data_IF_054602738127
#
_entry.id   IF_054602738127
#
_cell.length_a   1.000
_cell.length_b   1.000
_cell.length_c   1.000
_cell.angle_alpha   90.00
_cell.angle_beta   90.00
_cell.angle_gamma   90.00
#
_symmetry.space_group_name_H-M   'P 1'
#
loop_
_entity.id
_entity.type
_entity.pdbx_description
1 polymer ?
#
# COMPACT_ATOMS: atom_id res chain seq x y z
N UNK A 1 23.19 -36.88 70.65
CA UNK A 1 21.88 -36.52 69.83
C UNK A 1 21.81 -35.07 69.26
N UNK A 2 21.95 -34.83 67.87
CA UNK A 2 22.19 -34.17 67.08
C UNK A 2 20.84 -34.29 66.02
N UNK A 3 20.10 -32.48 66.32
CA UNK A 3 18.91 -32.30 65.02
C UNK A 3 19.04 -31.68 63.99
N UNK A 4 19.13 -32.15 63.06
CA UNK A 4 19.52 -31.97 61.44
C UNK A 4 18.10 -30.79 61.14
N UNK A 5 18.31 -29.88 60.86
CA UNK A 5 17.30 -28.63 60.09
C UNK A 5 17.40 -28.92 58.47
N UNK A 6 16.05 -29.11 58.28
CA UNK A 6 15.48 -29.26 56.99
C UNK A 6 15.96 -28.45 56.33
N UNK A 7 16.19 -29.24 55.29
CA UNK A 7 16.29 -28.18 53.92
C UNK A 7 14.97 -27.39 53.17
N UNK A 8 14.57 -26.78 52.63
CA UNK A 8 13.36 -26.04 52.44
C UNK A 8 14.12 -26.37 51.05
N UNK A 9 13.25 -26.88 49.94
CA UNK A 9 13.20 -26.64 48.55
C UNK A 9 13.22 -25.46 48.09
N UNK A 10 13.83 -24.87 47.69
CA UNK A 10 13.94 -23.41 46.49
C UNK A 10 13.69 -23.69 45.01
N UNK A 11 12.87 -24.85 45.12
CA UNK A 11 13.18 -25.28 43.19
C UNK A 11 11.26 -25.22 42.86
N UNK A 12 10.66 -24.40 44.16
CA UNK A 12 8.85 -24.50 43.78
C UNK A 12 8.26 -23.03 43.58
N UNK A 13 9.53 -22.13 44.24
CA UNK A 13 8.92 -20.80 44.36
C UNK A 13 9.09 -20.07 42.68
N UNK A 14 10.35 -20.40 41.57
CA UNK A 14 10.69 -20.14 40.54
C UNK A 14 9.59 -20.45 39.69
N UNK A 15 9.17 -21.57 39.79
CA UNK A 15 8.07 -22.28 38.78
C UNK A 15 6.86 -21.74 39.01
N UNK A 16 6.57 -21.25 39.87
CA UNK A 16 5.30 -20.09 40.38
C UNK A 16 5.06 -19.00 39.90
N UNK A 17 6.22 -18.12 40.02
CA UNK A 17 6.57 -17.14 39.40
C UNK A 17 6.44 -17.36 38.52
N UNK A 18 6.91 -17.94 37.34
CA UNK A 18 7.25 -18.09 35.70
C UNK A 18 5.34 -18.18 35.24
N UNK A 19 4.91 -18.99 36.02
CA UNK A 19 3.42 -19.49 35.79
C UNK A 19 2.43 -18.65 36.19
N UNK A 20 2.89 -17.21 36.84
CA UNK A 20 2.20 -16.28 37.43
C UNK A 20 2.43 -15.07 36.02
N UNK A 21 3.23 -15.05 35.49
CA UNK A 21 3.97 -14.14 34.37
C UNK A 21 3.08 -14.50 32.92
N UNK A 22 2.13 -15.95 32.44
CA UNK A 22 1.94 -16.53 31.43
C UNK A 22 0.48 -15.87 31.81
N UNK A 23 -0.22 -15.96 33.08
CA UNK A 23 -1.66 -15.91 33.13
C UNK A 23 -2.12 -14.12 33.34
N UNK A 24 -1.31 -13.38 33.01
CA UNK A 24 -2.12 -11.69 32.61
C UNK A 24 -2.44 -11.97 31.20
N UNK A 25 -3.28 -11.54 30.82
CA UNK A 25 -4.23 -11.40 29.91
C UNK A 25 -3.25 -10.59 28.89
N UNK A 26 -3.30 -11.18 27.73
CA UNK A 26 -2.26 -10.69 26.91
C UNK A 26 -3.13 -9.68 25.43
N UNK A 27 -3.44 -8.76 26.54
CA UNK A 27 -4.57 -7.65 25.30
C UNK A 27 -4.04 -7.29 23.97
N UNK A 28 -5.21 -7.91 23.18
CA UNK A 28 -5.04 -8.06 22.28
C UNK A 28 -3.77 -7.48 20.97
N UNK A 29 -3.36 -7.98 20.61
CA UNK A 29 -1.83 -7.60 19.29
C UNK A 29 -3.14 -7.72 17.97
N UNK A 30 -2.87 -6.81 17.03
CA UNK A 30 -3.47 -6.01 15.88
C UNK A 30 -3.18 -6.32 14.70
N UNK A 31 -2.93 -7.18 14.23
CA UNK A 31 -1.94 -7.40 12.66
C UNK A 31 -3.58 -6.82 11.56
N UNK A 32 -3.12 -5.25 11.11
CA UNK A 32 -3.92 -4.53 10.26
C UNK A 32 -3.03 -4.32 8.73
N UNK A 33 -4.08 -4.06 8.12
CA UNK A 33 -3.56 -3.75 6.56
C UNK A 33 -4.56 -2.76 6.13
N UNK A 34 -3.60 -1.47 6.04
CA UNK A 34 -4.28 -0.28 5.32
C UNK A 34 -3.56 -0.62 3.74
N UNK A 35 -4.50 -0.22 2.80
CA UNK A 35 -4.26 -0.31 1.37
C UNK A 35 -3.26 1.01 1.13
N UNK A 36 -2.08 1.11 0.44
CA UNK A 36 -1.54 1.64 -0.33
C UNK A 36 -1.70 2.15 -1.95
N UNK A 37 -2.64 3.24 -2.13
CA UNK A 37 -2.97 3.06 -3.65
C UNK A 37 -2.50 3.73 -4.42
N UNK A 38 -1.45 4.83 -4.00
CA UNK A 38 -0.08 4.99 -5.08
C UNK A 38 1.43 4.45 -5.24
N UNK A 39 1.40 3.90 -6.78
CA UNK A 39 2.08 2.68 -7.02
C UNK A 39 2.70 3.23 -8.30
N UNK A 40 2.31 4.70 -8.66
CA UNK A 40 3.16 5.37 -10.02
C UNK A 40 2.72 6.93 -9.15
N UNK A 41 3.75 7.90 -9.67
CA UNK A 41 3.62 9.37 -9.56
C UNK A 41 2.51 9.88 -10.74
N UNK A 42 2.62 9.70 -11.60
CA UNK A 42 1.58 10.00 -12.59
C UNK A 42 -0.13 9.50 -12.26
N UNK A 43 -0.02 8.61 -11.97
CA UNK A 43 -1.19 7.89 -11.49
C UNK A 43 -1.85 8.70 -10.04
N UNK A 44 -1.10 8.80 -8.71
CA UNK A 44 -1.46 9.24 -7.45
C UNK A 44 -1.41 10.71 -8.06
N UNK A 45 -0.93 11.33 -9.13
CA UNK A 45 -0.81 13.15 -8.99
C UNK A 45 -2.76 13.32 -9.64
N UNK A 46 -3.12 11.70 -9.97
CA UNK A 46 -4.91 12.21 -10.36
C UNK A 46 -5.76 11.09 -10.17
N UNK A 47 -5.15 11.36 -8.19
CA UNK A 47 -6.27 10.99 -7.25
C UNK A 47 -5.95 9.19 -7.33
N UNK A 48 -4.86 8.12 -8.22
CA UNK A 48 -5.09 6.96 -8.44
C UNK A 48 -6.20 6.49 -9.33
N UNK A 49 -6.56 7.65 -10.03
CA UNK A 49 -8.05 7.32 -11.64
C UNK A 49 -6.92 6.71 -12.32
N UNK A 50 -6.85 5.47 -12.59
CA UNK A 50 -6.19 5.14 -13.55
C UNK A 50 -6.14 3.58 -13.99
N UNK A 51 -7.44 3.28 -13.78
CA UNK A 51 -8.13 1.56 -14.05
C UNK A 51 -8.22 1.62 -15.55
N UNK A 52 -8.55 3.06 -16.36
CA UNK A 52 -8.95 2.62 -17.67
C UNK A 52 -8.10 3.69 -18.73
N UNK A 53 -7.27 4.27 -17.73
CA UNK A 53 -5.79 5.19 -18.75
C UNK A 53 -5.04 3.59 -18.76
N UNK A 54 -4.52 3.50 -18.15
CA UNK A 54 -3.48 2.21 -17.33
C UNK A 54 -2.08 2.55 -18.86
N UNK A 55 -1.61 3.40 -19.13
CA UNK A 55 -1.01 4.18 -20.56
C UNK A 55 0.83 4.00 -19.88
N UNK A 56 0.86 3.91 -18.61
CA UNK A 56 2.38 3.75 -18.76
C UNK A 56 2.69 2.63 -18.02
N UNK A 57 4.26 1.92 -17.20
CA UNK A 57 4.76 0.48 -17.04
C UNK A 57 3.11 0.56 -16.05
N UNK A 58 3.22 1.14 -15.37
CA UNK A 58 2.36 1.14 -13.79
C UNK A 58 0.67 0.26 -14.22
N UNK A 59 0.66 0.44 -15.45
CA UNK A 59 -0.06 -0.31 -15.99
C UNK A 59 -0.43 -1.82 -15.58
N UNK A 60 0.88 -2.26 -15.76
CA UNK A 60 0.53 -3.73 -14.49
C UNK A 60 0.07 -3.93 -13.18
N UNK A 61 0.14 -2.66 -12.42
CA UNK A 61 -1.01 -2.86 -10.91
C UNK A 61 -2.10 -2.20 -11.33
N UNK A 62 -2.53 -1.25 -11.87
CA UNK A 62 -3.54 -0.42 -11.91
C UNK A 62 -4.60 -1.38 -12.90
N UNK A 63 -3.99 -1.69 -14.14
CA UNK A 63 -4.78 -2.79 -15.10
C UNK A 63 -4.16 -3.42 -16.26
N UNK A 64 -3.43 -4.79 -15.24
CA UNK A 64 -2.60 -5.37 -16.26
C UNK A 64 -3.59 -5.43 -18.25
N UNK A 65 -4.47 -5.59 -18.12
CA UNK A 65 -5.18 -5.38 -19.93
C UNK A 65 -4.24 -3.93 -20.29
N UNK A 66 -4.34 -2.92 -19.87
CA UNK A 66 -3.38 -1.79 -20.65
C UNK A 66 -1.84 -1.74 -20.85
N UNK A 67 -1.61 -2.64 -20.68
CA UNK A 67 0.12 -3.15 -20.42
C UNK A 67 0.33 -3.47 -21.79
N UNK A 68 -1.14 -3.98 -23.04
CA UNK A 68 -1.01 -3.43 -24.79
C UNK A 68 -0.94 -2.42 -25.20
N UNK A 69 -1.08 -1.08 -24.82
CA UNK A 69 -0.80 0.09 -25.28
C UNK A 69 0.31 0.48 -25.13
N UNK A 70 1.70 0.05 -24.52
CA UNK A 70 3.03 0.21 -24.20
C UNK A 70 3.51 -0.66 -25.48
N UNK A 71 4.40 -0.10 -26.35
CA UNK A 71 5.57 -0.10 -26.95
C UNK A 71 6.71 -0.65 -26.62
N UNK A 72 7.55 -1.27 -27.43
CA UNK A 72 8.87 -1.70 -26.98
C UNK A 72 9.48 -2.31 -25.45
N UNK A 73 10.67 -1.85 -24.84
CA UNK A 73 10.54 -2.24 -23.72
C UNK A 73 10.30 -1.04 -22.74
N UNK A 74 9.86 -1.40 -21.35
CA UNK A 74 9.80 0.30 -20.94
C UNK A 74 9.81 -0.18 -19.09
N UNK A 75 10.97 0.74 -19.07
CA UNK A 75 11.16 0.50 -17.44
C UNK A 75 10.93 1.40 -16.42
N UNK A 76 10.30 1.33 -15.36
CA UNK A 76 9.54 2.63 -14.35
C UNK A 76 10.19 2.39 -13.02
N UNK A 77 10.46 3.19 -12.57
CA UNK A 77 10.83 2.84 -10.89
C UNK A 77 10.92 4.36 -10.17
N UNK A 78 10.36 3.93 -8.49
CA UNK A 78 9.85 5.09 -8.07
C UNK A 78 9.51 4.83 -6.96
N UNK A 79 9.07 6.14 -6.03
CA UNK A 79 8.85 5.97 -4.10
C UNK A 79 7.94 6.87 -3.99
N UNK A 80 7.17 6.39 -3.24
CA UNK A 80 6.10 7.33 -2.52
C UNK A 80 7.21 7.45 -0.99
N UNK A 81 7.40 9.23 -0.58
CA UNK A 81 7.69 9.59 0.58
C UNK A 81 6.08 9.89 1.52
N UNK A 82 6.09 9.57 2.68
CA UNK A 82 4.94 9.27 2.92
C UNK A 82 5.18 9.66 4.75
N UNK A 83 4.31 10.98 5.07
CA UNK A 83 4.65 11.65 6.36
C UNK A 83 3.57 11.79 7.10
N UNK A 84 3.53 12.44 8.23
CA UNK A 84 2.06 12.79 8.76
C UNK A 84 2.17 12.49 10.53
N UNK A 85 0.93 12.84 10.56
CA UNK A 85 0.71 12.48 12.45
C UNK A 85 -0.76 12.05 11.90
N UNK A 86 -1.07 11.80 13.73
CA UNK A 86 -2.09 11.25 14.52
C UNK A 86 -2.66 11.87 15.44
N UNK A 87 -3.40 13.02 15.53
CA UNK A 87 -3.21 13.37 16.88
C UNK A 87 -4.62 12.71 17.82
N UNK A 88 -4.57 12.67 19.21
CA UNK A 88 -5.47 11.58 20.05
C UNK A 88 -5.43 12.16 21.49
N UNK A 89 -6.94 12.47 21.18
CA UNK A 89 -7.14 13.37 22.80
C UNK A 89 -8.47 12.61 23.46
N UNK A 90 -8.10 11.94 24.79
CA UNK A 90 -8.97 11.19 25.41
C UNK A 90 -10.07 11.88 26.03
N UNK A 91 -11.39 11.76 26.54
CA UNK A 91 -12.55 12.11 27.19
C UNK A 91 -12.17 12.98 28.59
N UNK A 92 -10.97 12.74 29.07
CA UNK A 92 -10.62 13.10 30.19
C UNK A 92 -9.67 14.34 29.68
N UNK A 93 -9.34 14.79 28.27
CA UNK A 93 -8.19 15.65 28.12
C UNK A 93 -7.04 15.17 27.83
N UNK A 94 -6.60 14.10 28.25
CA UNK A 94 -5.21 13.56 27.98
C UNK A 94 -4.93 13.70 26.61
N UNK A 95 -3.98 14.19 25.66
CA UNK A 95 -3.36 13.67 24.60
C UNK A 95 -2.27 13.40 24.23
N UNK A 96 -1.99 12.48 23.22
CA UNK A 96 -0.77 11.70 22.32
C UNK A 96 -1.01 11.95 21.07
N UNK A 97 0.45 11.92 20.73
CA UNK A 97 0.67 11.81 19.25
C UNK A 97 1.08 11.10 18.53
N UNK A 98 1.18 10.13 17.47
CA UNK A 98 1.63 8.97 16.86
C UNK A 98 2.00 10.08 15.57
N UNK A 99 3.11 8.78 15.23
CA UNK A 99 3.82 9.30 13.45
C UNK A 99 4.47 10.70 14.05
N UNK A 100 5.05 10.90 14.83
CA UNK A 100 5.90 12.01 15.41
C UNK A 100 6.27 13.32 14.37
N UNK A 101 5.56 14.34 14.88
CA UNK A 101 6.19 15.54 14.15
C UNK A 101 6.10 15.43 12.60
N UNK A 102 5.71 14.66 11.65
CA UNK A 102 5.58 14.42 9.97
C UNK A 102 6.78 13.85 9.74
N UNK A 103 7.44 13.17 10.89
CA UNK A 103 8.37 12.31 9.89
C UNK A 103 7.92 11.04 9.02
N UNK A 104 8.81 11.51 8.09
CA UNK A 104 8.30 10.27 7.12
C UNK A 104 8.85 8.98 6.96
N UNK A 105 7.80 8.25 6.55
CA UNK A 105 8.35 6.79 6.76
C UNK A 105 9.60 6.53 5.46
N UNK A 106 10.33 5.85 6.18
CA UNK A 106 11.52 5.23 5.74
C UNK A 106 12.01 3.58 5.98
N UNK A 107 12.11 2.86 5.55
CA UNK A 107 12.26 2.97 3.75
C UNK A 107 10.95 3.37 3.13
N UNK A 108 10.86 4.39 1.94
CA UNK A 108 9.80 5.13 1.63
C UNK A 108 8.69 3.72 0.71
N UNK A 109 7.97 3.37 0.53
CA UNK A 109 6.83 2.49 -0.47
C UNK A 109 7.43 2.75 -1.93
N UNK A 110 8.47 1.79 -2.43
CA UNK A 110 8.89 1.84 -3.23
C UNK A 110 7.94 0.83 -5.00
N UNK A 111 8.18 1.45 -5.75
CA UNK A 111 7.89 0.72 -7.05
C UNK A 111 8.78 0.26 -8.16
N UNK A 112 8.69 -0.95 -8.61
CA UNK A 112 9.70 -1.19 -10.18
C UNK A 112 8.92 -2.12 -10.93
N UNK A 113 8.74 -1.12 -11.88
CA UNK A 113 7.66 -2.17 -13.27
C UNK A 113 9.01 -2.41 -14.24
N UNK A 114 8.67 -3.47 -15.34
CA UNK A 114 9.46 -4.18 -16.26
C UNK A 114 8.63 -4.26 -17.14
N UNK A 115 8.09 -3.70 -18.22
CA UNK A 115 7.16 -4.17 -19.18
C UNK A 115 7.98 -4.23 -20.63
N UNK A 116 7.49 -5.56 -21.50
CA UNK A 116 7.96 -5.41 -22.74
C UNK A 116 7.25 -6.22 -23.79
N UNK A 117 6.70 -5.44 -24.67
CA UNK A 117 5.40 -5.79 -25.94
C UNK A 117 6.25 -7.05 -26.84
N UNK A 118 5.93 -8.02 -26.70
CA UNK A 118 6.91 -9.40 -27.03
C UNK A 118 6.86 -9.37 -28.92
N UNK A 119 5.86 -8.74 -29.35
CA UNK A 119 6.02 -8.40 -31.48
C UNK A 119 6.86 -7.48 -31.35
N UNK A 120 7.45 -6.15 -30.51
CA UNK A 120 7.88 -4.99 -31.12
C UNK A 120 9.26 -5.74 -30.63
N UNK A 121 9.79 -6.60 -29.87
CA UNK A 121 11.13 -7.62 -29.96
C UNK A 121 11.24 -8.61 -30.96
N UNK A 122 10.48 -8.53 -31.80
CA UNK A 122 10.07 -9.85 -32.76
C UNK A 122 9.56 -11.54 -32.78
N UNK A 123 8.75 -11.11 -31.41
CA UNK A 123 8.40 -12.83 -30.95
C UNK A 123 6.75 -12.90 -31.49
N UNK A 124 6.78 -12.72 -33.01
CA UNK A 124 5.68 -12.83 -33.73
C UNK A 124 4.44 -14.09 -33.62
N UNK A 125 5.03 -14.92 -32.84
CA UNK A 125 4.30 -16.49 -32.74
C UNK A 125 3.32 -16.12 -31.51
N UNK A 126 3.60 -15.18 -30.40
CA UNK A 126 2.77 -15.03 -29.42
C UNK A 126 1.95 -13.92 -29.82
N UNK A 127 1.64 -13.34 -31.18
CA UNK A 127 0.56 -12.53 -31.34
C UNK A 127 0.48 -11.01 -30.82
N UNK A 128 0.21 -10.13 -30.46
CA UNK A 128 0.11 -8.81 -29.52
C UNK A 128 0.19 -8.76 -28.15
N UNK A 129 0.88 -10.24 -28.11
CA UNK A 129 1.17 -10.36 -26.33
C UNK A 129 2.02 -9.09 -25.55
N UNK A 130 2.03 -8.77 -24.80
CA UNK A 130 2.87 -8.17 -23.72
C UNK A 130 3.16 -8.68 -22.42
N UNK A 131 4.25 -8.67 -22.22
CA UNK A 131 4.49 -9.54 -20.77
C UNK A 131 5.37 -8.34 -19.92
N UNK A 132 4.97 -8.78 -18.30
CA UNK A 132 5.91 -7.61 -17.46
C UNK A 132 6.14 -8.26 -15.82
N UNK A 133 6.59 -7.72 -15.39
CA UNK A 133 7.09 -7.91 -14.23
C UNK A 133 7.07 -6.65 -13.09
N UNK A 134 6.35 -6.90 -12.08
CA UNK A 134 6.24 -5.55 -11.20
C UNK A 134 6.87 -5.88 -9.35
N UNK A 135 7.13 -4.91 -8.68
CA UNK A 135 7.16 -4.77 -7.57
C UNK A 135 6.39 -3.98 -7.12
N UNK A 136 5.59 -3.52 -5.99
CA UNK A 136 4.89 -2.74 -5.86
C UNK A 136 4.51 -2.83 -4.02
N UNK A 137 4.23 -1.95 -2.93
CA UNK A 137 4.09 -2.30 -1.72
C UNK A 137 2.04 -1.40 -1.97
N UNK A 138 1.39 -2.48 -2.11
CA UNK A 138 -0.05 -1.90 -1.98
C UNK A 138 -0.57 -2.47 -0.99
N UNK A 139 -0.24 -3.00 0.31
CA UNK A 139 -0.65 -2.94 1.35
C UNK A 139 0.56 -2.48 2.69
N UNK A 140 0.23 -1.77 3.31
CA UNK A 140 1.56 -1.26 4.22
C UNK A 140 0.98 -0.47 5.99
N UNK A 141 1.41 -0.35 6.74
CA UNK A 141 1.29 0.21 7.67
C UNK A 141 2.63 1.02 8.25
N UNK A 142 2.88 2.58 9.29
CA UNK A 142 3.69 2.30 9.84
C UNK A 142 2.87 3.52 10.89
N UNK A 143 2.80 2.95 12.06
CA UNK A 143 2.61 3.94 13.13
C UNK A 143 3.08 4.07 14.14
N UNK A 144 3.65 4.86 14.89
CA UNK A 144 4.92 4.92 15.96
C UNK A 144 3.75 6.26 17.13
N UNK A 145 3.80 6.15 18.56
CA UNK A 145 3.00 6.13 19.46
C UNK A 145 4.09 6.79 20.23
N UNK A 146 3.80 7.74 20.72
CA UNK A 146 4.83 8.02 22.32
C UNK A 146 4.55 7.29 23.03
N UNK A 147 5.79 6.95 24.26
CA UNK A 147 5.69 5.22 24.82
C UNK A 147 4.80 5.58 26.28
N UNK A 148 4.21 7.25 26.50
CA UNK A 148 3.08 7.53 27.14
C UNK A 148 2.07 7.44 26.97
N UNK A 149 1.68 6.71 25.66
CA UNK A 149 0.46 7.09 25.29
C UNK A 149 -0.64 6.31 25.85
N UNK A 150 -2.01 6.59 26.57
CA UNK A 150 -2.88 5.96 27.61
C UNK A 150 -3.29 4.53 26.93
N UNK A 151 -3.01 4.30 25.69
CA UNK A 151 -3.54 3.17 24.85
C UNK A 151 -2.19 1.99 24.44
N UNK A 152 -0.99 2.22 25.39
CA UNK A 152 0.36 1.66 25.12
C UNK A 152 0.21 0.45 25.57
N UNK A 153 -0.47 -0.62 26.15
CA UNK A 153 -1.39 -2.07 26.45
C UNK A 153 -1.76 -2.57 25.51
N UNK A 154 -2.29 -1.49 24.28
CA UNK A 154 -2.69 -2.13 22.53
C UNK A 154 -1.80 -1.86 21.86
N UNK A 155 -0.98 -0.44 21.42
CA UNK A 155 -0.26 -0.62 20.61
C UNK A 155 0.55 0.58 20.99
N UNK A 156 2.08 0.74 20.77
CA UNK A 156 2.83 2.07 20.64
C UNK A 156 3.69 1.92 19.34
N UNK A 157 3.91 0.81 18.42
CA UNK A 157 4.03 0.62 17.42
C UNK A 157 3.83 -0.29 16.46
N UNK A 158 3.77 -0.59 15.17
CA UNK A 158 2.65 -1.39 14.41
C UNK A 158 3.71 -0.79 12.85
N UNK A 159 4.15 -1.78 12.11
CA UNK A 159 4.54 -1.48 10.74
C UNK A 159 4.22 -3.21 9.91
N UNK A 160 3.76 -2.82 8.96
CA UNK A 160 3.56 -3.65 7.89
C UNK A 160 4.21 -3.43 6.54
N UNK A 161 5.72 -3.61 6.26
CA UNK A 161 6.17 -3.88 5.14
C UNK A 161 6.26 -4.80 4.05
N UNK A 162 4.86 -5.03 3.61
CA UNK A 162 4.74 -6.32 2.68
C UNK A 162 4.89 -5.68 0.97
N UNK A 163 5.38 -6.76 0.37
CA UNK A 163 6.10 -6.36 -1.20
C UNK A 163 4.75 -7.29 -1.56
N UNK A 164 4.63 -7.16 -3.15
CA UNK A 164 3.87 -7.80 -3.84
C UNK A 164 4.81 -7.71 -4.89
N UNK A 165 5.09 -8.95 -5.56
CA UNK A 165 6.02 -9.55 -6.84
C UNK A 165 4.93 -9.74 -7.58
N UNK A 166 5.10 -9.03 -9.08
CA UNK A 166 3.55 -9.21 -10.10
C UNK A 166 4.16 -9.79 -10.92
N UNK A 167 4.27 -10.71 -11.54
CA UNK A 167 4.57 -11.35 -13.05
C UNK A 167 2.83 -11.54 -14.13
N UNK A 168 2.95 -10.62 -14.95
CA UNK A 168 2.00 -10.36 -15.34
C UNK A 168 2.11 -10.68 -17.27
N UNK A 169 0.79 -10.85 -17.46
CA UNK A 169 0.73 -10.85 -19.37
C UNK A 169 -0.34 -10.01 -19.47
N UNK A 170 -0.58 -9.47 -20.58
CA UNK A 170 -1.61 -8.72 -21.45
C UNK A 170 -1.83 -9.46 -23.03
N UNK A 171 -3.01 -9.34 -23.33
CA UNK A 171 -3.15 -10.11 -24.82
C UNK A 171 -4.37 -9.08 -25.60
N UNK A 172 -3.82 -8.07 -26.66
CA UNK A 172 -4.42 -7.75 -27.47
C UNK A 172 -5.34 -8.43 -28.48
N UNK A 173 -6.62 -8.71 -28.05
CA UNK A 173 -7.36 -9.42 -28.81
C UNK A 173 -7.84 -8.96 -29.95
N UNK A 174 -7.92 -7.89 -30.10
CA UNK A 174 -8.47 -6.80 -31.40
C UNK A 174 -8.65 -5.39 -31.09
N UNK A 175 -8.28 -4.19 -32.08
CA UNK A 175 -8.13 -2.80 -31.78
C UNK A 175 -9.17 -2.13 -30.74
N UNK A 176 -9.78 -2.75 -29.85
CA UNK A 176 -11.35 -2.90 -29.15
C UNK A 176 -10.91 -3.39 -27.67
N UNK A 177 -10.46 -4.48 -27.67
CA UNK A 177 -10.46 -5.43 -26.41
C UNK A 177 -9.07 -5.83 -25.83
N UNK A 178 -8.75 -5.50 -25.22
CA UNK A 178 -7.78 -6.52 -24.32
C UNK A 178 -7.93 -6.69 -22.72
N UNK A 179 -6.94 -7.95 -22.34
CA UNK A 179 -7.31 -8.75 -21.84
C UNK A 179 -6.05 -8.63 -21.00
N UNK A 180 -6.19 -8.92 -19.33
CA UNK A 180 -4.54 -9.03 -18.88
C UNK A 180 -4.96 -9.95 -17.36
N UNK A 181 -3.75 -10.78 -17.15
CA UNK A 181 -3.62 -11.53 -16.32
C UNK A 181 -2.40 -11.70 -15.75
N UNK A 182 -2.13 -11.66 -14.16
CA UNK A 182 -1.34 -11.95 -13.64
C UNK A 182 -0.98 -12.84 -11.84
N UNK A 183 -0.07 -13.30 -11.93
CA UNK A 183 0.13 -13.12 -10.35
C UNK A 183 0.46 -12.31 -9.19
N UNK A 184 -0.03 -12.16 -7.98
CA UNK A 184 0.39 -11.71 -7.11
C UNK A 184 0.82 -12.64 -5.46
N UNK A 185 2.16 -12.20 -5.50
CA UNK A 185 3.15 -12.89 -4.99
C UNK A 185 3.49 -12.02 -3.71
N UNK A 186 2.92 -12.19 -2.44
CA UNK A 186 3.36 -11.22 -1.43
C UNK A 186 3.78 -11.85 -0.23
N UNK A 187 4.91 -10.85 0.12
CA UNK A 187 6.31 -11.33 0.73
C UNK A 187 6.75 -10.22 1.54
N UNK A 188 7.75 -10.60 2.53
CA UNK A 188 8.37 -9.72 2.97
C UNK A 188 9.93 -9.19 2.75
N UNK A 189 10.38 -8.39 2.70
CA UNK A 189 12.31 -8.36 2.31
C UNK A 189 12.66 -6.72 3.00
N UNK A 190 14.07 -7.43 4.00
CA UNK A 190 15.03 -6.31 4.65
C UNK A 190 15.31 -4.95 3.88
N UNK A 191 14.23 -5.24 2.58
CA UNK A 191 15.24 -4.06 1.75
C UNK A 191 14.15 -2.99 1.39
N UNK A 192 12.78 -3.33 2.15
CA UNK A 192 11.51 -2.79 2.30
C UNK A 192 11.03 -2.17 3.84
N UNK A 193 12.18 -2.37 4.98
CA UNK A 193 11.77 -2.55 6.39
C UNK A 193 12.20 -3.57 7.10
N UNK A 194 11.89 -3.89 8.00
CA UNK A 194 12.02 -5.18 8.76
C UNK A 194 12.72 -6.43 8.29
N UNK A 195 11.84 -6.43 7.32
CA UNK A 195 11.60 -7.81 6.63
C UNK A 195 10.28 -8.60 7.29
N UNK A 196 9.63 -7.81 8.09
CA UNK A 196 8.56 -8.68 9.03
C UNK A 196 7.48 -7.42 9.42
N UNK A 197 6.03 -8.21 9.70
CA UNK A 197 5.35 -7.36 10.35
C UNK A 197 5.85 -7.32 11.62
N UNK A 198 5.76 -5.79 12.34
CA UNK A 198 5.83 -5.69 13.94
C UNK A 198 4.71 -5.32 14.71
N UNK A 199 4.57 -5.26 15.89
CA UNK A 199 3.81 -4.68 16.67
C UNK A 199 4.69 -4.98 17.95
N UNK A 200 4.74 -3.17 18.57
CA UNK A 200 4.87 -3.80 19.87
C UNK A 200 3.94 -2.50 21.06
N UNK A 201 4.19 -3.39 21.96
CA UNK A 201 2.70 -2.75 23.21
C UNK A 201 3.68 -2.79 24.42
N UNK A 202 2.73 -1.89 25.48
CA UNK A 202 3.59 -2.25 27.44
C UNK A 202 2.40 -3.45 27.88
N UNK A 203 3.23 -3.88 29.14
CA UNK A 203 2.73 -4.73 29.77
C UNK A 203 1.61 -3.56 30.81
N UNK A 204 1.94 -2.78 30.96
CA UNK A 204 1.33 -1.59 32.02
C UNK A 204 0.24 -0.33 30.76
N UNK A 205 0.23 0.45 31.84
CA UNK A 205 -0.47 1.51 30.88
C UNK A 205 0.53 2.51 31.05
N UNK A 206 -0.02 3.57 29.95
CA UNK A 206 0.87 5.00 29.99
C UNK A 206 2.42 4.83 30.13
N UNK A 207 2.88 3.36 29.27
CA UNK A 207 4.32 3.20 28.52
C UNK A 207 5.11 2.24 29.56
N UNK A 208 3.82 1.96 30.87
CA UNK A 208 4.71 0.93 32.24
C UNK A 208 4.91 -0.27 31.58
N UNK A 209 5.25 -1.38 32.72
CA UNK A 209 5.65 -2.81 32.67
C UNK A 209 6.52 -3.14 31.73
N UNK A 210 6.46 -4.48 31.13
CA UNK A 210 7.15 -4.77 30.07
C UNK A 210 7.21 -4.55 28.88
N UNK A 211 7.89 -4.77 28.52
CA UNK A 211 8.01 -4.22 26.37
C UNK A 211 7.36 -5.49 26.28
N UNK A 212 6.42 -5.50 25.22
CA UNK A 212 5.67 -6.27 24.30
C UNK A 212 6.10 -6.32 22.72
N UNK A 213 6.45 -7.34 22.18
CA UNK A 213 7.09 -7.86 20.75
C UNK A 213 6.23 -9.04 20.12
N UNK A 214 4.84 -8.62 19.03
CA UNK A 214 4.61 -9.74 18.33
C UNK A 214 5.18 -9.44 16.76
N UNK A 215 5.93 -10.07 16.10
CA UNK A 215 6.88 -10.16 14.64
C UNK A 215 6.28 -11.51 14.41
N UNK A 216 6.11 -11.72 12.46
CA UNK A 216 6.25 -12.29 11.96
C UNK A 216 6.26 -12.37 10.22
N UNK A 217 7.08 -12.72 9.28
CA UNK A 217 6.60 -12.94 8.14
C UNK A 217 6.31 -14.23 7.48
N UNK A 218 6.21 -13.72 6.39
CA UNK A 218 5.67 -15.20 5.72
C UNK A 218 5.57 -14.92 3.66
N UNK A 219 4.74 -16.02 2.93
CA UNK A 219 4.99 -15.44 1.59
C UNK A 219 3.07 -16.39 1.14
N UNK A 220 3.03 -15.45 0.76
CA UNK A 220 1.34 -16.05 0.20
C UNK A 220 1.33 -15.18 -1.05
N UNK A 221 0.14 -15.94 -2.12
CA UNK A 221 -0.16 -15.41 -3.53
C UNK A 221 -1.56 -15.43 -3.94
N UNK A 222 -1.91 -14.61 -4.83
CA UNK A 222 -3.20 -14.51 -5.41
C UNK A 222 -3.32 -14.57 -6.80
N UNK A 223 -4.11 -13.69 -7.68
CA UNK A 223 -4.30 -13.74 -9.18
C UNK A 223 -5.10 -12.45 -8.98
N UNK A 224 -4.51 -11.95 -10.51
CA UNK A 224 -5.47 -10.53 -10.84
C UNK A 224 -5.69 -11.14 -12.39
N UNK A 225 -7.18 -10.61 -12.47
CA UNK A 225 -7.34 -10.73 -14.16
C UNK A 225 -7.52 -9.02 -14.27
N UNK A 226 -7.87 -9.02 -16.09
CA UNK A 226 -8.05 -7.84 -16.22
C UNK A 226 -9.04 -7.41 -17.82
N UNK A 227 -9.79 -6.27 -17.90
CA UNK A 227 -10.26 -6.23 -19.27
C UNK A 227 -9.73 -4.65 -19.17
N UNK A 228 -9.59 -4.22 -20.84
CA UNK A 228 -10.09 -2.96 -21.28
C UNK A 228 -10.47 -2.47 -22.21
N UNK A 229 -11.48 -2.33 -22.92
CA UNK A 229 -12.49 -2.53 -23.69
C UNK A 229 -12.29 -0.10 -24.33
N UNK A 230 -12.16 -0.10 -25.47
CA UNK A 230 -11.64 1.34 -26.23
C UNK A 230 -13.01 1.00 -27.24
N UNK A 231 -14.02 1.56 -26.79
CA UNK A 231 -15.45 1.92 -28.28
C UNK A 231 -15.31 3.36 -29.20
N UNK A 232 -14.52 3.57 -28.84
CA UNK A 232 -14.13 5.09 -29.62
C UNK A 232 -12.71 5.50 -30.43
N UNK A 233 -12.81 5.76 -31.17
CA UNK A 233 -11.16 6.13 -31.37
C UNK A 233 -10.96 7.31 -32.29
N UNK A 234 -10.16 8.38 -32.85
CA UNK A 234 -10.04 9.00 -33.08
C UNK A 234 -9.48 8.54 -34.68
N UNK A 235 -9.85 9.51 -35.74
CA UNK A 235 -8.86 9.14 -37.12
C UNK A 235 -8.02 8.65 -37.32
N UNK A 236 -6.49 8.66 -35.90
CA UNK A 236 -5.33 8.88 -35.98
C UNK A 236 -5.20 7.56 -35.23
N UNK A 237 -6.53 6.58 -34.70
CA UNK A 237 -6.63 5.25 -34.24
C UNK A 237 -6.37 5.46 -32.34
N UNK A 238 -6.07 6.80 -32.22
CA UNK A 238 -6.02 7.43 -30.59
C UNK A 238 -7.27 6.65 -29.68
N UNK A 239 -7.35 6.54 -28.93
CA UNK A 239 -8.42 6.09 -28.06
C UNK A 239 -9.01 7.36 -27.48
N UNK A 240 -10.80 7.65 -27.65
CA UNK A 240 -11.36 8.63 -27.36
C UNK A 240 -12.27 8.45 -25.74
N UNK A 241 -12.37 7.31 -25.93
CA UNK A 241 -12.72 6.66 -24.41
C UNK A 241 -11.94 5.06 -24.05
N UNK A 242 -12.09 4.78 -23.13
CA UNK A 242 -11.36 3.52 -22.42
C UNK A 242 -12.50 2.85 -20.95
N UNK A 243 -12.69 2.13 -21.25
CA UNK A 243 -13.30 1.28 -19.80
C UNK A 243 -12.47 -0.04 -19.66
N UNK A 244 -11.76 0.36 -18.48
CA UNK A 244 -10.91 -0.73 -17.43
C UNK A 244 -12.16 -1.47 -16.21
N UNK A 245 -11.60 -2.80 -16.46
CA UNK A 245 -12.07 -3.65 -15.26
C UNK A 245 -10.97 -4.58 -14.63
N UNK A 246 -10.79 -4.70 -13.97
CA UNK A 246 -9.96 -5.76 -12.71
C UNK A 246 -10.30 -6.43 -11.35
N UNK A 247 -10.08 -7.45 -11.43
CA UNK A 247 -10.51 -8.39 -10.56
C UNK A 247 -9.29 -8.81 -10.13
N UNK A 248 -8.57 -8.69 -8.63
CA UNK A 248 -7.82 -8.86 -7.62
C UNK A 248 -8.51 -9.99 -6.89
N UNK A 249 -7.79 -11.21 -6.61
CA UNK A 249 -8.34 -12.36 -5.57
C UNK A 249 -7.79 -11.91 -3.96
N UNK A 250 -8.82 -12.31 -3.40
CA UNK A 250 -8.02 -12.20 -2.03
C UNK A 250 -6.65 -13.18 -2.25
N UNK A 251 -6.01 -12.79 -0.74
CA UNK A 251 -4.73 -13.74 -1.00
C UNK A 251 -4.56 -13.83 0.38
N UNK A 252 -4.05 -15.35 1.20
CA UNK A 252 -3.80 -15.42 2.68
C UNK A 252 -2.24 -15.51 2.68
N UNK A 253 -1.03 -14.74 3.64
CA UNK A 253 -0.14 -15.21 3.81
C UNK A 253 -0.32 -15.86 5.20
N UNK A 254 0.61 -16.80 5.20
CA UNK A 254 0.42 -17.51 6.56
C UNK A 254 2.38 -16.94 7.46
N UNK A 255 1.80 -16.12 8.40
CA UNK A 255 2.83 -15.38 8.94
C UNK A 255 3.59 -16.69 9.93
N UNK A 256 4.68 -16.66 10.16
CA UNK A 256 5.12 -17.63 11.09
C UNK A 256 6.58 -16.74 12.05
N UNK A 257 6.27 -16.06 13.31
CA UNK A 257 7.57 -15.30 13.79
C UNK A 257 7.29 -15.73 16.07
N UNK A 258 7.88 -14.42 16.29
CA UNK A 258 8.04 -14.90 17.63
C UNK A 258 7.16 -13.80 18.57
N UNK A 259 6.52 -13.51 19.95
CA UNK A 259 6.27 -12.76 20.68
C UNK A 259 7.81 -12.64 22.13
N UNK A 260 7.70 -11.67 22.06
CA UNK A 260 8.88 -11.35 22.29
C UNK A 260 8.31 -10.37 23.87
N UNK A 261 9.33 -10.47 25.41
CA UNK A 261 8.79 -9.67 26.45
C UNK A 261 10.26 -9.49 26.89
N UNK A 262 10.60 -7.72 26.80
CA UNK A 262 11.63 -6.99 27.14
C UNK A 262 13.05 -7.98 26.02
N UNK A 263 12.28 -7.79 25.01
CA UNK A 263 13.65 -8.53 24.09
C UNK A 263 14.08 -10.22 23.95
N UNK A 264 13.41 -10.82 25.14
CA UNK A 264 13.45 -11.93 25.61
C UNK A 264 12.19 -12.98 24.78
N UNK A 265 12.64 -14.08 23.73
CA UNK A 265 11.64 -14.92 23.56
C UNK A 265 10.56 -15.72 23.80
N UNK A 266 9.55 -15.42 24.21
CA UNK A 266 8.55 -15.97 25.46
C UNK A 266 7.83 -17.47 24.13
N UNK A 267 7.45 -17.35 23.33
CA UNK A 267 6.63 -18.57 22.10
C UNK A 267 6.58 -18.11 20.89
N UNK A 268 7.12 -19.13 19.90
CA UNK A 268 6.98 -18.85 18.64
C UNK A 268 5.51 -18.67 18.57
N UNK A 269 4.91 -17.98 17.41
CA UNK A 269 3.93 -17.13 16.91
C UNK A 269 3.43 -17.64 15.46
N UNK A 270 2.67 -17.83 15.14
CA UNK A 270 1.90 -18.07 13.57
C UNK A 270 0.07 -17.77 13.61
N UNK A 271 0.43 -17.49 12.64
CA UNK A 271 -0.84 -16.42 12.13
C UNK A 271 -1.64 -15.96 10.77
N UNK A 272 -2.62 -15.70 9.97
CA UNK A 272 -2.80 -15.87 8.71
C UNK A 272 -3.44 -14.48 8.84
N UNK A 273 -2.72 -13.76 7.72
CA UNK A 273 -3.13 -12.33 7.81
C UNK A 273 -3.74 -12.30 5.97
N UNK A 274 -4.57 -12.38 6.21
CA UNK A 274 -5.81 -12.31 4.67
C UNK A 274 -6.05 -10.79 3.91
N UNK A 275 -5.21 -10.83 3.07
CA UNK A 275 -5.43 -9.82 1.87
C UNK A 275 -6.84 -9.49 1.52
N UNK A 276 -7.43 -8.62 0.98
CA UNK A 276 -8.80 -8.69 0.65
C UNK A 276 -8.43 -9.28 -1.07
N UNK A 277 -10.12 -9.30 -1.36
CA UNK A 277 -10.59 -9.39 -2.91
C UNK A 277 -10.61 -7.48 -3.45
N UNK A 278 -9.81 -7.27 -4.30
CA UNK A 278 -10.53 -6.07 -5.28
C UNK A 278 -11.25 -6.12 -6.03
N UNK A 279 -12.19 -5.16 -6.24
CA UNK A 279 -12.35 -5.31 -7.33
C UNK A 279 -12.55 -3.31 -8.06
N UNK A 280 -11.83 -3.00 -9.34
CA UNK A 280 -11.53 -1.92 -9.66
C UNK A 280 -12.39 -1.52 -11.25
N UNK A 281 -13.22 -0.49 -10.98
CA UNK A 281 -14.09 -0.48 -13.14
C UNK A 281 -13.65 1.19 -12.54
N UNK A 282 -13.13 1.51 -14.25
CA UNK A 282 -12.90 2.67 -14.38
C UNK A 282 -13.57 3.16 -15.92
N UNK A 283 -13.53 4.65 -16.11
CA UNK A 283 -14.08 5.47 -17.29
C UNK A 283 -12.96 6.47 -17.89
N UNK A 284 -12.75 6.21 -18.69
CA UNK A 284 -11.26 7.27 -19.29
C UNK A 284 -11.88 7.78 -20.54
N UNK A 285 -11.81 9.45 -20.89
CA UNK A 285 -11.97 10.25 -21.54
C UNK A 285 -11.76 11.06 -22.23
N UNK A 286 -11.11 11.30 -23.51
CA UNK A 286 -10.59 12.30 -24.14
C UNK A 286 -10.97 13.55 -24.86
N UNK A 287 -11.29 14.37 -23.86
CA UNK A 287 -12.45 15.48 -24.37
C UNK A 287 -11.19 16.28 -25.49
N UNK A 288 -10.65 16.21 -25.40
CA UNK A 288 -9.20 17.04 -26.54
C UNK A 288 -7.70 15.76 -26.99
N UNK A 289 -7.88 15.43 -27.77
CA UNK A 289 -6.98 14.40 -28.56
C UNK A 289 -6.18 14.80 -29.65
N UNK A 290 -5.13 15.68 -29.81
CA UNK A 290 -4.61 16.02 -31.03
C UNK A 290 -3.10 15.67 -31.00
N UNK A 291 -2.29 16.76 -32.66
CA UNK A 291 -0.59 16.44 -32.06
C UNK A 291 -0.22 17.61 -31.19
N UNK A 292 -0.90 17.94 -31.13
CA UNK A 292 0.02 19.34 -29.60
C UNK A 292 -0.34 18.97 -27.79
N UNK A 293 -1.87 18.36 -28.25
CA UNK A 293 -2.26 18.62 -26.78
C UNK A 293 -3.44 17.27 -26.05
N UNK A 294 -3.43 16.63 -25.25
CA UNK A 294 -4.25 15.95 -25.34
C UNK A 294 -5.25 15.88 -23.47
N UNK A 295 -5.79 16.22 -23.22
CA UNK A 295 -6.74 16.54 -22.18
C UNK A 295 -7.79 15.29 -21.87
N UNK A 296 -7.69 14.71 -20.87
CA UNK A 296 -8.18 13.65 -20.29
C UNK A 296 -8.68 13.48 -18.99
N UNK A 297 -10.15 13.38 -19.16
CA UNK A 297 -10.82 13.06 -17.50
C UNK A 297 -11.37 11.34 -16.98
N UNK A 298 -10.76 11.03 -16.04
CA UNK A 298 -11.00 9.65 -15.78
C UNK A 298 -11.62 9.24 -13.88
N UNK A 299 -12.92 8.83 -14.43
CA UNK A 299 -13.85 8.27 -12.99
C UNK A 299 -13.45 6.88 -12.61
N UNK A 300 -13.28 6.31 -11.52
CA UNK A 300 -12.81 5.10 -11.49
C UNK A 300 -13.73 4.58 -9.48
N UNK A 301 -13.98 3.85 -9.28
CA UNK A 301 -14.59 3.12 -8.18
C UNK A 301 -13.74 1.76 -7.79
N UNK A 302 -13.35 1.26 -6.54
CA UNK A 302 -12.92 0.05 -6.39
C UNK A 302 -14.37 -0.22 -5.18
N UNK A 303 -14.40 -1.36 -5.18
CA UNK A 303 -14.77 -2.23 -4.08
C UNK A 303 -13.64 -3.26 -3.24
N UNK A 304 -13.28 -3.36 -2.57
CA UNK A 304 -12.44 -3.42 -1.73
C UNK A 304 -13.49 -4.90 -0.01
N UNK A 305 -13.00 -6.09 -0.43
CA UNK A 305 -13.87 -7.56 -0.08
C UNK A 305 -13.21 -7.17 1.73
N UNK A 306 -13.04 -6.25 2.51
CA UNK A 306 -12.69 -6.53 4.04
C UNK A 306 -13.50 -7.29 4.47
N UNK A 307 -14.53 -7.78 4.27
CA UNK A 307 -15.09 -8.98 5.01
C UNK A 307 -13.98 -10.08 5.24
N UNK A 308 -13.24 -10.43 4.41
CA UNK A 308 -12.25 -11.72 4.83
C UNK A 308 -11.17 -11.34 6.10
N UNK A 309 -11.56 -9.99 6.51
CA UNK A 309 -10.83 -9.59 7.76
C UNK A 309 -11.86 -9.77 9.01
N UNK A 310 -12.30 -10.65 9.52
CA UNK A 310 -13.54 -10.85 10.40
C UNK A 310 -12.29 -10.91 11.57
N UNK A 311 -12.09 -12.60 11.90
CA UNK A 311 -11.02 -12.71 13.57
C UNK A 311 -9.92 -13.37 12.82
N UNK A 312 -8.90 -12.92 13.19
CA UNK A 312 -7.65 -13.47 13.08
C UNK A 312 -6.94 -14.12 14.41
N UNK A 313 -6.61 -15.27 14.50
CA UNK A 313 -5.88 -15.85 15.69
C UNK A 313 -4.74 -15.66 16.11
N UNK A 314 -3.68 -15.34 16.43
CA UNK A 314 -2.58 -15.73 16.62
C UNK A 314 -2.48 -17.04 17.72
N UNK A 315 -1.54 -17.38 16.94
CA UNK A 315 -1.45 -19.09 17.81
C UNK A 315 -0.35 -19.40 18.35
N UNK A 316 -0.02 -19.38 19.91
CA UNK A 316 1.76 -19.46 19.93
C UNK A 316 2.20 -20.89 20.44
N UNK A 317 3.38 -21.22 20.52
CA UNK A 317 4.00 -22.38 20.79
C UNK A 317 3.71 -23.14 21.83
N UNK A 318 3.20 -22.14 23.21
CA UNK A 318 2.33 -22.94 24.19
C UNK A 318 1.36 -23.52 24.50
N UNK A 319 0.68 -23.31 23.35
CA UNK A 319 -0.73 -23.77 23.05
C UNK A 319 -1.87 -22.92 23.63
N UNK A 320 -1.19 -21.72 23.78
CA UNK A 320 -2.17 -20.86 24.18
C UNK A 320 -2.68 -19.57 23.21
N UNK A 321 -3.89 -18.75 22.35
CA UNK A 321 -4.48 -18.32 21.36
C UNK A 321 -4.47 -16.99 21.47
N UNK A 322 -4.20 -15.83 20.96
CA UNK A 322 -4.97 -14.21 21.32
C UNK A 322 -5.75 -14.53 20.41
N UNK A 323 -6.81 -14.11 20.24
CA UNK A 323 -8.10 -14.16 19.35
C UNK A 323 -8.35 -12.41 19.13
N UNK A 324 -7.99 -12.21 17.69
CA UNK A 324 -8.01 -10.65 16.85
C UNK A 324 -9.31 -10.30 16.64
N UNK A 325 -10.60 -9.78 17.18
CA UNK A 325 -11.52 -9.75 16.20
C UNK A 325 -11.62 -8.18 15.41
N UNK A 326 -11.52 -8.16 14.31
CA UNK A 326 -11.40 -7.20 13.53
C UNK A 326 -12.82 -6.79 12.90
N UNK A 327 -13.96 -7.81 12.19
CA UNK A 327 -15.12 -7.36 12.18
C UNK A 327 -15.34 -6.77 11.05
N UNK A 328 -14.33 -6.29 9.79
CA UNK A 328 -14.11 -5.24 9.38
C UNK A 328 -15.35 -5.55 7.89
N UNK A 329 -15.73 -3.84 7.28
CA UNK A 329 -16.58 -4.16 6.53
C UNK A 329 -16.30 -3.64 5.07
N UNK A 330 -16.66 -4.28 3.89
CA UNK A 330 -16.52 -4.24 2.52
C UNK A 330 -16.86 -2.67 2.48
N UNK A 331 -15.60 -1.61 2.03
CA UNK A 331 -15.74 -0.26 1.71
C UNK A 331 -15.48 -0.41 0.54
N UNK A 332 -15.75 0.86 -0.17
CA UNK A 332 -15.84 1.78 -1.92
C UNK A 332 -14.51 2.68 -1.65
N UNK A 333 -14.00 3.26 -2.84
CA UNK A 333 -13.30 4.17 -3.21
C UNK A 333 -13.74 4.64 -4.26
N UNK A 334 -13.65 6.21 -4.20
CA UNK A 334 -14.25 6.67 -5.39
C UNK A 334 -13.37 7.98 -5.91
N UNK A 335 -12.58 7.81 -7.17
CA UNK A 335 -11.11 8.34 -7.79
C UNK A 335 -11.86 9.27 -8.85
N UNK A 336 -11.38 10.64 -8.97
CA UNK A 336 -11.62 10.97 -9.93
C UNK A 336 -10.37 11.83 -10.62
N UNK A 337 -9.71 12.28 -11.64
CA UNK A 337 -8.68 12.64 -11.91
C UNK A 337 -8.33 12.85 -13.49
N UNK A 338 -8.00 14.00 -13.39
CA UNK A 338 -7.63 14.96 -14.67
C UNK A 338 -6.07 14.96 -15.31
N UNK A 339 -6.04 15.04 -16.43
CA UNK A 339 -4.60 15.31 -16.90
C UNK A 339 -4.12 16.40 -18.30
N UNK A 340 -3.47 17.44 -18.34
CA UNK A 340 -3.78 17.31 -19.75
C UNK A 340 -2.20 17.81 -19.97
N UNK A 341 -2.25 17.22 -21.31
CA UNK A 341 -0.77 16.90 -21.98
C UNK A 341 -0.41 17.85 -23.08
N UNK A 342 0.66 19.02 -22.78
CA UNK A 342 0.91 19.41 -23.20
C UNK A 342 2.36 18.55 -24.49
N UNK A 343 1.83 18.06 -25.16
CA UNK A 343 2.76 17.39 -26.48
C UNK A 343 4.08 17.72 -27.06
N UNK A 344 4.04 18.98 -27.10
CA UNK A 344 4.90 19.81 -27.81
C UNK A 344 5.19 21.03 -27.24
N UNK A 345 5.97 21.36 -26.36
CA UNK A 345 6.89 22.85 -25.92
C UNK A 345 7.54 23.70 -27.22
N UNK A 346 6.85 25.22 -26.90
CA UNK A 346 7.85 26.31 -28.08
C UNK A 346 9.15 26.24 -27.96
N UNK A 347 9.34 26.39 -26.84
CA UNK A 347 10.93 26.39 -26.48
C UNK A 347 11.65 24.84 -26.11
N UNK A 348 11.49 23.67 -26.07
CA UNK A 348 11.80 22.59 -25.95
C UNK A 348 11.10 21.36 -26.68
N UNK A 349 11.10 21.51 -28.12
CA UNK A 349 10.81 20.82 -29.14
C UNK A 349 9.98 19.49 -28.86
N UNK A 350 11.14 18.89 -28.03
CA UNK A 350 11.42 17.08 -28.04
C UNK A 350 11.21 16.91 -26.72
N UNK A 351 10.69 17.66 -26.03
CA UNK A 351 9.96 17.62 -24.32
C UNK A 351 8.46 17.91 -24.57
N UNK A 352 7.70 16.79 -23.67
CA UNK A 352 6.49 16.74 -23.21
C UNK A 352 5.79 17.37 -21.83
N UNK A 353 5.28 17.87 -21.24
CA UNK A 353 4.63 18.33 -20.16
C UNK A 353 3.49 17.65 -19.82
N UNK A 354 3.10 17.27 -18.43
CA UNK A 354 1.75 16.59 -18.03
C UNK A 354 1.57 17.70 -16.43
N UNK A 355 0.27 18.32 -16.63
CA UNK A 355 -0.31 18.61 -15.85
C UNK A 355 -1.27 17.57 -15.06
N UNK A 356 -1.60 17.61 -13.87
CA UNK A 356 -2.43 16.22 -13.46
C UNK A 356 -3.24 16.86 -11.82
N UNK A 357 -4.23 16.88 -11.89
CA UNK A 357 -5.08 16.46 -10.78
C UNK A 357 -5.96 15.88 -10.68
N UNK A 358 -6.15 15.29 -8.89
CA UNK A 358 -6.91 14.20 -9.14
C UNK A 358 -7.62 14.40 -7.23
N UNK A 359 -8.60 13.62 -7.24
CA UNK A 359 -9.34 13.38 -5.73
C UNK A 359 -9.56 11.97 -5.81
N UNK A 360 -9.20 12.08 -4.32
CA UNK A 360 -10.05 10.27 -3.93
C UNK A 360 -10.60 10.60 -2.44
N UNK A 361 -11.75 9.61 -2.14
CA UNK A 361 -12.71 9.45 -1.11
C UNK A 361 -12.44 7.97 -1.00
N UNK A 362 -11.91 7.40 0.46
CA UNK A 362 -12.19 6.10 0.65
C UNK A 362 -12.91 6.67 1.66
N UNK A 363 -13.56 4.89 1.85
CA UNK A 363 -14.24 4.36 3.13
C UNK A 363 -13.32 4.10 4.15
N UNK A 364 -13.63 4.35 5.28
CA UNK A 364 -13.09 3.31 6.12
C UNK A 364 -14.13 1.79 6.51
N UNK A 365 -12.99 0.76 6.65
CA UNK A 365 -13.53 -0.71 6.90
C UNK A 365 -13.45 -0.34 8.02
N UNK A 366 -12.98 0.01 9.09
CA UNK A 366 -13.12 -0.30 10.38
C UNK A 366 -14.55 0.10 11.37
N UNK A 367 -14.86 -1.05 12.29
CA UNK A 367 -16.31 -0.30 12.73
C UNK A 367 -15.54 0.23 14.25
N UNK A 368 -16.33 1.10 14.60
CA UNK A 368 -15.92 1.70 16.38
C UNK A 368 -15.29 0.63 17.18
N UNK A 369 -16.00 -0.50 17.39
CA UNK A 369 -16.02 -1.64 18.18
C UNK A 369 -14.76 -2.16 17.93
N UNK A 370 -14.08 -2.24 17.12
CA UNK A 370 -12.87 -2.89 16.64
C UNK A 370 -11.80 -1.75 16.76
N UNK A 371 -11.49 -0.76 16.56
CA UNK A 371 -10.89 0.74 16.29
C UNK A 371 -9.63 -0.24 16.82
N UNK A 372 -8.61 0.47 16.37
CA UNK A 372 -7.21 -0.11 16.17
C UNK A 372 -6.04 1.31 16.38
N UNK A 373 -5.67 2.27 17.54
CA UNK A 373 -5.07 3.26 17.17
C UNK A 373 -3.77 2.68 16.54
N UNK A 374 -3.02 1.62 16.38
CA UNK A 374 -2.08 1.26 15.23
C UNK A 374 -2.19 1.13 13.88
N UNK A 375 -3.75 1.37 13.66
CA UNK A 375 -3.78 2.03 12.57
C UNK A 375 -4.80 2.81 12.40
N UNK A 376 -5.36 4.28 12.72
CA UNK A 376 -6.36 5.29 12.77
C UNK A 376 -6.89 5.41 11.50
N UNK A 377 -7.72 4.12 11.00
CA UNK A 377 -8.75 4.33 9.79
C UNK A 377 -10.12 5.44 10.29
N UNK A 378 -10.48 6.31 9.35
CA UNK A 378 -11.81 7.38 9.16
C UNK A 378 -11.77 6.94 7.61
N UNK A 379 -12.99 7.86 6.96
CA UNK A 379 -12.91 8.22 5.71
C UNK A 379 -12.04 9.27 5.75
N UNK A 380 -11.69 9.07 4.05
CA UNK A 380 -10.17 9.99 4.42
C UNK A 380 -11.05 10.15 2.91
N UNK A 381 -10.02 11.70 2.98
CA UNK A 381 -10.65 13.17 1.51
C UNK A 381 -8.71 13.22 1.23
N UNK A 382 -8.76 12.58 -0.47
CA UNK A 382 -7.26 12.73 -0.52
C UNK A 382 -7.17 13.46 -1.91
N UNK A 383 -7.26 15.33 -2.09
CA UNK A 383 -6.43 15.97 -3.19
C UNK A 383 -5.19 15.93 -3.08
N UNK A 384 -5.14 15.67 -4.70
CA UNK A 384 -3.80 15.14 -5.37
C UNK A 384 -3.62 16.02 -7.01
N UNK A 385 -1.95 16.36 -7.05
CA UNK A 385 -1.74 17.22 -7.84
C UNK A 385 -0.19 16.44 -8.47
N UNK A 386 -0.39 16.36 -9.69
CA UNK A 386 0.81 15.97 -10.38
C UNK A 386 1.43 17.04 -11.68
N UNK A 387 2.85 16.45 -11.87
CA UNK A 387 3.38 17.20 -12.97
C UNK A 387 4.32 16.13 -13.93
N UNK A 388 4.57 15.84 -14.97
CA UNK A 388 5.24 15.23 -15.65
C UNK A 388 5.87 15.53 -17.00
N UNK A 389 6.68 15.26 -17.05
CA UNK A 389 8.34 15.73 -18.09
C UNK A 389 8.66 14.16 -18.64
N UNK A 390 8.55 14.74 -19.98
CA UNK A 390 9.13 13.28 -21.05
C UNK A 390 10.29 14.25 -21.99
N UNK A 391 11.27 13.33 -22.02
CA UNK A 391 12.41 14.26 -22.96
C UNK A 391 12.22 12.82 -24.25
N UNK A 392 12.52 13.32 -25.27
CA UNK A 392 12.49 11.94 -26.72
C UNK A 392 14.08 12.18 -26.66
N UNK A 393 14.73 11.14 -27.33
CA UNK A 393 16.40 10.69 -27.65
C UNK A 393 16.68 11.88 -27.96
N UNK A 394 16.34 12.80 -28.88
CA UNK A 394 16.85 13.73 -29.62
C UNK A 394 16.64 15.40 -28.72
N UNK A 395 16.14 15.29 -27.57
CA UNK A 395 16.12 16.38 -26.64
C UNK A 395 17.15 16.33 -25.64
N UNK A 396 17.54 17.40 -25.89
CA UNK A 396 18.36 18.01 -24.48
C UNK A 396 18.41 18.18 -22.61
N UNK A 397 18.91 17.17 -22.32
CA UNK A 397 18.39 17.45 -20.73
C UNK A 397 19.45 18.96 -19.78
N UNK A 398 18.82 19.73 -19.86
CA UNK A 398 19.45 20.79 -19.30
C UNK A 398 20.81 21.49 -20.01
N UNK A 399 21.06 20.83 -21.41
CA UNK A 399 21.97 21.63 -22.40
C UNK A 399 23.05 21.01 -22.04
N UNK A 400 23.55 19.95 -21.25
CA UNK A 400 24.63 19.01 -20.68
C UNK A 400 24.60 17.58 -21.89
N UNK A 401 23.46 17.10 -22.11
CA UNK A 401 23.12 15.70 -22.72
C UNK A 401 22.08 15.54 -23.20
N UNK A 402 21.92 14.56 -24.76
CA UNK A 402 20.69 13.78 -25.20
C UNK A 402 20.42 13.31 -24.50
N UNK A 403 19.00 13.16 -23.92
CA UNK A 403 18.30 11.92 -23.48
C UNK A 403 18.43 10.75 -23.28
N UNK A 404 18.50 10.37 -24.95
CA UNK A 404 18.73 9.08 -25.63
C UNK A 404 20.38 8.52 -25.29
N UNK A 405 21.30 9.64 -24.23
CA UNK A 405 22.53 8.81 -24.15
C UNK A 405 21.81 8.99 -22.53
N UNK A 406 21.13 9.13 -21.54
CA UNK A 406 20.71 8.50 -19.95
C UNK A 406 20.38 7.50 -19.97
N UNK A 407 20.72 6.35 -21.04
CA UNK A 407 20.09 5.11 -20.28
C UNK A 407 21.18 4.14 -19.64
N UNK A 408 20.62 3.05 -19.34
CA UNK A 408 21.01 1.93 -18.32
C UNK A 408 22.26 1.05 -19.34
N UNK A 409 23.75 1.44 -19.31
CA UNK A 409 24.36 0.40 -19.75
C UNK A 409 24.47 1.09 -21.19
N UNK A 410 24.51 0.12 -22.40
CA UNK A 410 24.59 0.35 -23.56
C UNK A 410 23.09 0.79 -24.48
N UNK A 411 22.34 -0.01 -23.54
CA UNK A 411 20.91 0.49 -24.04
C UNK A 411 20.01 2.16 -24.17
N UNK A 412 19.66 2.36 -25.13
CA UNK A 412 19.39 3.92 -25.49
C UNK A 412 18.08 4.44 -25.42
N UNK A 413 17.65 5.23 -23.87
CA UNK A 413 15.88 4.90 -24.53
C UNK A 413 15.88 6.21 -25.59
N UNK A 414 14.72 5.56 -26.44
CA UNK A 414 13.30 6.73 -27.22
C UNK A 414 13.17 7.91 -26.62
N UNK A 415 12.59 7.45 -25.07
CA UNK A 415 12.52 8.76 -24.49
C UNK A 415 12.72 8.34 -22.52
N UNK A 416 12.82 9.15 -22.14
CA UNK A 416 13.26 9.28 -20.37
C UNK A 416 11.86 10.26 -19.96
N UNK A 417 11.57 9.78 -19.03
CA UNK A 417 10.03 10.58 -18.32
C UNK A 417 10.74 10.90 -16.60
N UNK A 418 10.23 11.58 -15.99
CA UNK A 418 10.39 12.08 -14.95
C UNK A 418 8.41 12.19 -14.32
N UNK A 419 7.89 12.18 -13.21
CA UNK A 419 6.78 12.22 -12.85
C UNK A 419 7.04 12.37 -11.28
N UNK A 420 6.43 13.63 -10.71
CA UNK A 420 6.31 14.21 -9.78
C UNK A 420 4.75 13.98 -9.30
N UNK A 421 4.15 13.77 -7.82
CA UNK A 421 3.03 14.11 -7.21
C UNK A 421 3.01 14.60 -6.04
N UNK A 422 2.54 15.41 -5.40
CA UNK A 422 1.69 15.50 -4.43
C UNK A 422 0.41 14.66 -3.69
N UNK A 423 0.01 13.94 -2.91
CA UNK A 423 -1.36 13.71 -2.04
C UNK A 423 -1.26 14.22 -0.72
N UNK A 424 -2.29 14.87 -0.13
CA UNK A 424 -2.83 15.36 0.87
C UNK A 424 -4.18 14.55 1.49
N UNK A 425 -4.02 13.56 2.37
CA UNK A 425 -5.11 12.83 2.94
C UNK A 425 -5.50 13.51 4.30
N UNK A 426 -6.64 13.80 3.97
CA UNK A 426 -7.67 14.25 5.56
C UNK A 426 -8.31 13.39 5.60
N UNK A 427 -8.16 12.65 6.92
CA UNK A 427 -9.03 11.85 7.75
C UNK A 427 -9.83 12.53 8.31
N UNK A 428 -11.27 12.11 8.62
CA UNK A 428 -12.29 12.47 9.28
C UNK A 428 -12.11 12.70 10.53
N UNK A 429 -12.31 13.85 11.48
CA UNK A 429 -12.39 13.60 12.83
C UNK A 429 -12.93 12.01 13.28
N UNK A 430 -12.42 11.01 13.84
CA UNK A 430 -13.31 9.90 14.34
C UNK A 430 -13.53 10.12 15.90
N UNK A 431 -14.54 10.12 16.43
CA UNK A 431 -14.87 9.79 17.78
C UNK A 431 -15.34 8.40 18.54
N UNK A 432 -14.01 7.72 19.44
CA UNK A 432 -14.12 6.43 19.65
C UNK A 432 -15.28 6.66 21.27
N UNK A 433 -16.21 5.80 21.30
CA UNK A 433 -16.89 5.88 22.17
C UNK A 433 -17.69 4.55 22.60
N UNK A 434 -16.61 3.43 22.77
CA UNK A 434 -17.12 2.38 23.38
C UNK A 434 -17.57 1.67 24.58
N UNK A 435 -18.49 1.43 24.44
CA UNK A 435 -19.25 1.34 26.21
C UNK A 435 -18.20 -0.41 26.76
N UNK A 436 -18.55 -0.47 27.77
CA UNK A 436 -18.11 -1.98 28.60
C UNK A 436 -18.63 -2.77 28.10
N UNK A 437 -18.15 -3.85 27.92
CA UNK A 437 -18.60 -5.12 27.35
C UNK A 437 -18.73 -5.22 25.75
N UNK A 438 -17.86 -4.34 25.18
CA UNK A 438 -17.59 -4.35 24.08
C UNK A 438 -16.48 -5.22 23.69
N UNK A 439 -16.39 -6.09 22.96
CA UNK A 439 -15.21 -6.83 22.90
C UNK A 439 -13.61 -6.12 21.93
N UNK A 440 -13.06 -6.47 22.95
CA UNK A 440 -11.68 -5.51 22.98
C UNK A 440 -11.79 -4.47 23.85
N UNK A 441 -12.57 -4.33 24.32
CA UNK A 441 -12.92 -2.90 25.33
C UNK A 441 -11.68 -2.56 26.28
N UNK A 442 -11.22 -1.60 25.49
CA UNK A 442 -9.94 -0.78 26.08
C UNK A 442 -10.41 0.63 26.32
N UNK A 443 -10.82 1.27 27.64
CA UNK A 443 -11.38 2.61 28.21
C UNK A 443 -10.25 3.30 27.39
N UNK A 444 -8.79 3.19 27.33
CA UNK A 444 -8.08 4.30 26.92
C UNK A 444 -7.76 4.47 25.37
N UNK A 445 -8.49 3.74 24.60
CA UNK A 445 -8.64 3.72 23.03
C UNK A 445 -10.34 5.12 23.50
N UNK A 446 -11.11 5.11 23.90
CA UNK A 446 -11.69 5.84 23.72
C UNK A 446 -11.15 7.24 23.62
N UNK A 447 -11.80 8.38 22.67
CA UNK A 447 -11.38 9.75 22.08
C UNK A 447 -11.71 10.10 20.80
N UNK A 448 -10.92 11.45 20.87
CA UNK A 448 -10.92 11.61 19.50
C UNK A 448 -9.70 11.73 18.26
N UNK A 449 -9.99 11.01 17.52
CA UNK A 449 -8.37 11.10 16.67
C UNK A 449 -9.14 11.74 15.11
N UNK A 450 -7.47 12.92 15.08
CA UNK A 450 -7.45 13.33 13.90
C UNK A 450 -6.47 13.05 13.26
N UNK A 451 -6.35 12.99 11.98
CA UNK A 451 -5.04 12.42 11.18
C UNK A 451 -4.82 13.11 9.86
N UNK A 452 -3.67 13.53 9.57
CA UNK A 452 -3.06 14.05 8.67
C UNK A 452 -2.24 13.43 7.99
N UNK A 453 -2.05 13.09 6.68
CA UNK A 453 -1.29 12.51 5.77
C UNK A 453 -0.71 13.01 4.64
N UNK A 454 0.49 13.76 4.60
CA UNK A 454 0.95 13.72 2.93
C UNK A 454 1.90 12.78 2.95
N UNK A 455 1.79 13.12 1.09
CA UNK A 455 2.77 12.13 0.78
C UNK A 455 3.37 12.89 -1.09
N UNK A 456 4.34 12.42 -0.96
CA UNK A 456 5.14 13.18 -2.33
C UNK A 456 5.46 11.81 -3.16
N UNK A 457 5.69 11.83 -4.64
CA UNK A 457 5.33 10.86 -5.28
C UNK A 457 6.97 11.16 -6.69
N UNK A 458 7.91 10.42 -6.29
CA UNK A 458 8.71 10.66 -7.26
C UNK A 458 8.95 9.27 -8.32
N UNK A 459 8.24 9.14 -9.54
CA UNK A 459 9.09 8.05 -10.45
C UNK A 459 9.96 8.81 -11.64
N UNK A 460 10.44 7.75 -12.27
CA UNK A 460 11.52 7.40 -13.59
C UNK A 460 10.97 6.96 -14.42
N UNK A 461 10.80 6.95 -16.11
CA UNK A 461 10.74 5.90 -16.74
C UNK A 461 11.39 6.24 -18.05
N UNK A 462 11.35 4.92 -18.82
CA UNK A 462 12.38 4.28 -19.62
C UNK A 462 11.75 3.76 -20.34
N UNK A 463 11.96 4.53 -21.84
CA UNK A 463 11.33 3.56 -23.25
C UNK A 463 12.32 3.77 -23.92
N UNK A 464 12.16 2.55 -24.51
CA UNK A 464 13.61 1.90 -25.58
C UNK A 464 13.07 1.45 -26.76
#
# INVERSE_FOLDING_TARGET
MARHPSRCRFLGCSALALAATLLIPVERVYAQTPRIQGQGSAASGMGNAFTAQADDPSALHYNPAGMTQLRGVQLMTGALFVGGSTEYTSPTGVTATGNRDGSVAWPPPSHFFLVANLKDLGIHALGDMTAGIGVTVPFGSLTQWQTTAPFSQTVLFNTLPIIDIKPTIAYKINDQLSIGLGADIYTFSTIFGEGQLEIRSTSGPNGTGAQREVNGSGTGAGFNASLMYTPFRNADGNPLANVGLVYRSQAVVPLKGQFLSNGAVVADTSANLALPSIISGGVALWPIRDQEHEWKMEFDIDYVGWRSFRTTAISLSNGSGIPVVQNWRDSFNAMIGMEYKFLKLERLPEWEMALRAGYTYQQTQMPDQTFNPGIPSANTHIPSFGMGFLCNENGSFFGLTKCGNLGIGRMKPKALGIDLSFQMAYYENRTIANPAGTPGFNPAINGIYKTTIPAGGVTLRFNY
#
